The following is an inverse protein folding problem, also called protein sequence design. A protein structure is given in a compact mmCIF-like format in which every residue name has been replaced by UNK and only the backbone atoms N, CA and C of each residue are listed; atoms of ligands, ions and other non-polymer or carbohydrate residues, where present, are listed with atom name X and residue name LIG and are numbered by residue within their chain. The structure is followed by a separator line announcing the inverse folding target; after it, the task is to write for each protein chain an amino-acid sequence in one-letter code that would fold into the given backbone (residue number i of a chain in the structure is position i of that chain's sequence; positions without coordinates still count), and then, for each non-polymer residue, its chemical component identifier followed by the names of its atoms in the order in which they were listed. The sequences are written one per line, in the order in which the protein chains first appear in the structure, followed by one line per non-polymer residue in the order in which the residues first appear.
data_IF_829505223057
#
_entry.id   IF_829505223057
#
_cell.length_a   1.000
_cell.length_b   1.000
_cell.length_c   1.000
_cell.angle_alpha   90.00
_cell.angle_beta   90.00
_cell.angle_gamma   90.00
#
_symmetry.space_group_name_H-M   'P 1'
#
loop_
_entity.id
_entity.type
_entity.pdbx_description
1 polymer ?
#
# COMPACT_ATOMS: atom_id res chain seq x y z
N UNK A 1 20.01 10.03 2.14
CA UNK A 1 19.28 10.48 2.65
C UNK A 1 19.66 9.82 4.30
N UNK A 2 19.80 10.60 5.40
CA UNK A 2 19.77 9.54 6.79
C UNK A 2 18.78 9.75 7.40
N UNK A 3 18.86 8.48 7.87
CA UNK A 3 17.61 7.70 8.61
C UNK A 3 18.01 7.88 10.00
N UNK A 4 16.36 8.03 10.87
CA UNK A 4 16.88 7.62 11.77
C UNK A 4 17.11 6.15 12.59
N UNK A 5 17.92 6.06 13.47
CA UNK A 5 18.09 4.47 14.30
C UNK A 5 17.59 4.02 15.74
N UNK A 6 18.12 2.84 15.85
CA UNK A 6 17.60 2.80 17.49
C UNK A 6 16.09 1.38 17.46
N UNK A 7 15.33 1.42 16.00
CA UNK A 7 14.11 0.57 16.30
C UNK A 7 14.40 -0.47 16.99
N UNK A 8 13.84 -1.39 17.97
CA UNK A 8 13.93 -2.57 18.30
C UNK A 8 13.37 -3.77 17.67
N UNK A 9 13.45 -5.32 17.78
CA UNK A 9 12.82 -6.45 17.04
C UNK A 9 11.96 -6.69 18.10
N UNK A 10 10.61 -6.95 17.59
CA UNK A 10 9.27 -7.25 17.67
C UNK A 10 9.74 -8.86 18.10
N UNK A 11 9.28 -9.51 19.65
CA UNK A 11 9.25 -11.06 19.88
C UNK A 11 7.59 -11.68 19.53
N UNK A 12 6.35 -11.00 18.54
CA UNK A 12 5.58 -11.27 18.28
C UNK A 12 5.60 -11.26 16.86
N UNK A 13 4.06 -11.60 16.12
CA UNK A 13 3.75 -11.06 14.96
C UNK A 13 1.98 -11.20 14.85
N UNK A 14 1.53 -10.25 14.15
CA UNK A 14 -0.10 -10.24 14.46
C UNK A 14 -0.46 -10.61 12.73
N UNK A 15 -1.01 -12.11 12.52
CA UNK A 15 -1.58 -12.30 10.98
C UNK A 15 -2.95 -11.24 10.89
N UNK A 16 -3.75 -11.45 12.02
CA UNK A 16 -5.11 -10.45 11.61
C UNK A 16 -4.67 -9.07 11.34
N UNK A 17 -3.68 -8.50 12.58
CA UNK A 17 -3.10 -7.05 11.90
C UNK A 17 -2.68 -6.82 10.46
N UNK A 18 -2.04 -7.79 9.96
CA UNK A 18 -1.46 -7.87 8.70
C UNK A 18 -2.90 -7.43 7.51
N UNK A 19 -3.28 -8.65 7.68
CA UNK A 19 -4.56 -9.05 7.13
C UNK A 19 -5.30 -7.82 7.02
N UNK A 20 -5.38 -7.48 8.23
CA UNK A 20 -6.53 -5.81 8.26
C UNK A 20 -5.78 -4.62 7.58
N UNK A 21 -4.29 -4.72 7.80
CA UNK A 21 -3.81 -2.61 7.70
C UNK A 21 -3.25 -2.90 6.65
N UNK A 22 -3.42 -3.95 5.79
CA UNK A 22 -2.19 -4.03 4.61
C UNK A 22 -3.57 -3.65 2.90
N UNK A 23 -3.23 -2.69 2.55
CA UNK A 23 -4.27 -2.22 1.76
C UNK A 23 -4.31 -3.50 0.56
N UNK A 24 -5.28 -3.67 -0.34
CA UNK A 24 -5.67 -4.40 -1.29
C UNK A 24 -5.00 -3.16 -2.46
N UNK A 25 -4.52 -4.03 -3.80
CA UNK A 25 -4.08 -3.71 -5.04
C UNK A 25 -5.90 -3.22 -5.87
N UNK A 26 -6.66 -3.52 -5.14
CA UNK A 26 -8.07 -3.27 -6.04
C UNK A 26 -8.88 -2.54 -4.78
N UNK A 27 -8.23 -1.40 -3.96
CA UNK A 27 -8.20 -0.30 -3.07
C UNK A 27 -9.04 0.79 -3.50
N UNK A 28 -10.26 1.51 -3.39
CA UNK A 28 -10.61 2.54 -3.77
C UNK A 28 -9.82 3.75 -3.18
N UNK A 29 -9.54 4.73 -4.16
CA UNK A 29 -8.74 5.66 -3.85
C UNK A 29 -9.50 6.06 -2.07
N UNK A 30 -10.62 6.05 -1.70
CA UNK A 30 -11.15 6.83 -0.14
C UNK A 30 -10.38 6.05 0.67
N UNK A 31 -10.17 4.50 0.20
CA UNK A 31 -9.93 3.33 1.08
C UNK A 31 -8.63 3.59 1.53
N UNK A 32 -7.63 3.90 0.60
CA UNK A 32 -6.18 4.09 0.46
C UNK A 32 -6.19 5.51 1.34
N UNK A 33 -6.77 6.38 1.36
CA UNK A 33 -6.51 7.65 2.23
C UNK A 33 -6.75 7.12 3.46
N UNK A 34 -8.10 6.60 3.83
CA UNK A 34 -8.68 5.96 4.78
C UNK A 34 -7.18 5.18 5.57
N UNK A 35 -6.77 3.91 4.73
CA UNK A 35 -5.69 3.52 5.34
C UNK A 35 -4.33 3.82 5.81
N UNK A 36 -4.16 5.20 5.15
CA UNK A 36 -2.60 5.81 5.27
C UNK A 36 -2.96 6.62 6.51
N UNK A 37 -4.26 7.06 6.49
CA UNK A 37 -4.36 8.20 7.78
C UNK A 37 -4.38 7.13 8.90
N UNK A 38 -4.87 5.79 9.28
CA UNK A 38 -4.92 5.29 10.34
C UNK A 38 -3.52 5.00 10.88
N UNK A 39 -2.40 5.37 9.84
CA UNK A 39 -0.82 5.25 10.75
C UNK A 39 -0.42 6.45 10.58
N UNK A 40 -1.33 7.62 10.44
CA UNK A 40 -0.80 9.05 10.47
C UNK A 40 -0.13 9.43 9.60
N UNK A 41 -0.53 9.31 8.33
CA UNK A 41 0.14 9.44 7.47
C UNK A 41 -1.05 10.40 6.43
N UNK A 42 -0.58 11.82 5.88
CA UNK A 42 -1.48 12.21 4.74
C UNK A 42 -1.27 11.81 3.70
N UNK A 43 -2.81 12.41 3.19
CA UNK A 43 -2.76 11.79 1.44
C UNK A 43 -1.84 12.60 0.73
N UNK A 44 -0.70 13.53 1.26
CA UNK A 44 0.42 13.71 0.39
C UNK A 44 1.72 12.44 0.31
N UNK A 45 1.27 11.64 1.53
CA UNK A 45 2.52 11.04 1.95
C UNK A 45 1.69 9.86 0.93
N UNK A 46 0.89 9.39 1.54
CA UNK A 46 0.09 8.23 -0.18
C UNK A 46 0.17 8.54 -1.26
N UNK A 47 0.59 9.46 -1.68
CA UNK A 47 1.11 9.94 -3.39
C UNK A 47 2.06 10.06 -3.37
N UNK A 48 3.34 10.53 -2.16
CA UNK A 48 4.61 10.18 -2.47
C UNK A 48 5.25 8.47 -2.19
N UNK A 49 4.60 8.12 -1.33
CA UNK A 49 5.12 6.33 -1.23
C UNK A 49 4.81 5.33 -2.27
N UNK A 50 3.26 5.83 -3.01
CA UNK A 50 2.73 5.27 -4.02
C UNK A 50 3.89 4.86 -5.59
N UNK A 51 4.75 6.09 -5.45
CA UNK A 51 5.66 6.56 -6.25
C UNK A 51 6.73 5.32 -5.83
N UNK A 52 6.94 4.64 -4.90
CA UNK A 52 7.59 2.96 -4.67
C UNK A 52 7.55 2.12 -6.03
N UNK A 53 6.69 2.42 -6.64
CA UNK A 53 5.49 1.22 -7.87
C UNK A 53 6.73 1.52 -9.05
N UNK A 54 7.62 3.05 -9.05
CA UNK A 54 8.24 2.59 -10.49
C UNK A 54 9.71 2.14 -10.68
N UNK A 55 9.45 1.08 -9.73
CA UNK A 55 10.38 -0.66 -9.63
C UNK A 55 9.61 -1.56 -8.59
N UNK A 56 10.17 -2.80 -9.63
CA UNK A 56 9.63 -4.08 -9.00
C UNK A 56 8.59 -5.00 -10.24
N UNK A 57 8.20 -5.83 -9.61
CA UNK A 57 7.42 -6.04 -10.43
C UNK A 57 6.42 -7.03 -10.18
N UNK A 58 4.69 -6.61 -10.88
CA UNK A 58 3.68 -7.54 -10.00
C UNK A 58 3.04 -8.60 -10.38
N UNK A 59 2.49 -9.48 -9.60
CA UNK A 59 1.67 -10.50 -10.25
C UNK A 59 0.24 -10.78 -11.23
N UNK A 60 0.26 -11.29 -12.45
CA UNK A 60 -1.23 -10.72 -12.67
C UNK A 60 -2.18 -11.13 -12.07
N UNK A 61 -2.26 -11.88 -11.03
CA UNK A 61 -3.80 -11.82 -10.47
C UNK A 61 -3.63 -10.37 -9.86
N UNK A 62 -2.96 -9.39 -9.54
CA UNK A 62 -2.75 -8.56 -8.77
C UNK A 62 -3.69 -7.53 -9.73
N UNK A 63 -4.18 -7.48 -10.95
CA UNK A 63 -3.81 -6.69 -12.14
C UNK A 63 -4.76 -6.96 -13.10
N UNK A 64 -5.15 -8.39 -13.33
CA UNK A 64 -5.91 -9.04 -14.34
C UNK A 64 -7.18 -8.48 -14.74
N UNK A 65 -8.04 -8.07 -13.36
CA UNK A 65 -9.36 -8.21 -13.33
C UNK A 65 -9.26 -6.65 -14.58
N UNK A 66 -8.39 -6.01 -13.46
CA UNK A 66 -7.99 -3.96 -14.28
C UNK A 66 -7.83 -3.89 -15.85
N UNK A 67 -6.55 -4.67 -16.54
CA UNK A 67 -6.57 -5.05 -17.97
C UNK A 67 -8.05 -5.45 -18.68
N UNK A 68 -8.85 -6.03 -18.19
CA UNK A 68 -9.84 -6.86 -19.09
C UNK A 68 -11.06 -6.53 -18.65
N UNK A 69 -11.73 -5.75 -17.89
CA UNK A 69 -12.89 -5.28 -16.95
C UNK A 69 -12.77 -3.84 -16.54
N UNK A 70 -11.85 -3.04 -16.23
CA UNK A 70 -11.98 -1.86 -16.53
C UNK A 70 -11.67 -0.80 -17.57
N UNK A 71 -12.27 0.37 -18.12
CA UNK A 71 -12.38 1.19 -18.84
C UNK A 71 -11.56 2.79 -18.76
N UNK A 72 -10.84 2.44 -18.01
CA UNK A 72 -10.29 4.15 -17.23
C UNK A 72 -8.41 3.18 -17.47
N UNK A 73 -8.09 2.83 -18.54
CA UNK A 73 -6.95 2.13 -19.06
C UNK A 73 -6.72 2.84 -20.48
N UNK A 74 -6.03 3.44 -20.82
CA UNK A 74 -5.11 4.08 -21.58
C UNK A 74 -4.41 3.19 -22.53
#
# INVERSE_FOLDING_TARGET
WTVMLGRRNSATASLSAANNNIPSPASSLSTLISSFQAHGLSTKDLVALSGAHTIGQSRCAFFRTRIYNETNIN
#
